data_IF_029169603032
#
_entry.id   IF_029169603032
#
_cell.length_a   1.000
_cell.length_b   1.000
_cell.length_c   1.000
_cell.angle_alpha   90.00
_cell.angle_beta   90.00
_cell.angle_gamma   90.00
#
_symmetry.space_group_name_H-M   'P 1'
#
loop_
_entity.id
_entity.type
_entity.pdbx_description
1 polymer ?
#
# COMPACT_ATOMS: atom_id res chain seq x y z
N UNK A 1 26.88 -6.15 -34.18
CA UNK A 1 26.79 -6.76 -32.70
C UNK A 1 25.86 -5.51 -32.18
N UNK A 2 24.70 -6.09 -32.02
CA UNK A 2 23.46 -5.04 -31.60
C UNK A 2 23.48 -5.61 -29.94
N UNK A 3 23.48 -4.55 -28.92
CA UNK A 3 23.17 -4.54 -27.20
C UNK A 3 21.98 -5.62 -27.16
N UNK A 4 22.38 -7.08 -26.83
CA UNK A 4 20.71 -7.89 -26.22
C UNK A 4 20.17 -6.74 -25.08
N UNK A 5 19.21 -6.66 -25.13
CA UNK A 5 18.12 -6.21 -24.57
C UNK A 5 17.85 -6.85 -23.04
N UNK A 6 18.44 -6.33 -22.23
CA UNK A 6 18.39 -6.76 -20.72
C UNK A 6 16.57 -7.05 -20.69
N UNK A 7 15.92 -6.88 -21.13
CA UNK A 7 14.22 -7.15 -20.70
C UNK A 7 13.60 -8.48 -19.98
N UNK A 8 14.21 -9.18 -19.75
CA UNK A 8 13.89 -11.04 -19.27
C UNK A 8 13.60 -10.27 -18.25
N UNK A 9 14.22 -9.67 -16.81
CA UNK A 9 13.46 -9.95 -15.36
C UNK A 9 12.61 -9.58 -15.10
N UNK A 10 12.02 -8.60 -16.11
CA UNK A 10 10.64 -8.01 -15.58
C UNK A 10 9.52 -8.60 -15.57
N UNK A 11 9.41 -9.64 -16.25
CA UNK A 11 8.05 -10.38 -16.42
C UNK A 11 7.73 -11.26 -15.08
N UNK A 12 8.63 -12.00 -14.35
CA UNK A 12 8.28 -12.57 -13.17
C UNK A 12 8.01 -11.93 -12.27
N UNK A 13 7.62 -10.58 -11.75
CA UNK A 13 7.64 -9.72 -10.82
C UNK A 13 5.72 -9.59 -10.46
N UNK A 14 5.05 -10.34 -9.30
CA UNK A 14 3.81 -9.84 -9.00
C UNK A 14 3.31 -8.75 -8.61
N UNK A 15 2.49 -8.20 -10.07
CA UNK A 15 2.11 -6.63 -9.90
C UNK A 15 0.86 -6.56 -8.79
N UNK A 16 1.58 -5.64 -7.76
CA UNK A 16 1.22 -5.16 -6.52
C UNK A 16 0.89 -3.81 -6.58
N UNK A 17 -0.43 -3.93 -5.65
CA UNK A 17 -0.93 -2.34 -5.25
C UNK A 17 -0.52 -2.43 -3.38
N UNK A 18 -0.16 -1.14 -3.52
CA UNK A 18 0.34 -1.36 -1.89
C UNK A 18 -0.79 -0.07 -1.34
N UNK A 19 -1.03 -0.61 0.01
CA UNK A 19 -2.18 0.19 0.28
C UNK A 19 -1.39 1.35 1.34
N UNK A 20 -1.72 2.64 1.11
CA UNK A 20 -0.84 3.79 1.26
C UNK A 20 -1.55 5.05 2.17
N UNK A 21 -1.75 5.12 3.53
CA UNK A 21 -1.72 5.96 4.08
C UNK A 21 -0.80 7.32 4.47
N UNK A 22 0.50 7.60 3.57
CA UNK A 22 1.23 8.31 4.17
C UNK A 22 2.00 8.39 5.32
N UNK A 23 2.02 6.84 5.93
CA UNK A 23 2.74 6.92 7.00
C UNK A 23 3.98 6.13 6.90
N UNK A 24 5.02 6.29 8.17
CA UNK A 24 6.27 6.02 7.69
C UNK A 24 6.43 4.62 7.48
N UNK A 25 5.55 3.82 8.20
CA UNK A 25 5.80 2.36 7.65
C UNK A 25 5.11 1.12 6.59
N UNK A 26 4.37 2.30 6.13
CA UNK A 26 4.26 2.38 4.69
C UNK A 26 4.82 1.95 3.35
N UNK A 27 5.92 3.56 3.70
CA UNK A 27 6.83 3.91 2.97
C UNK A 27 8.08 3.02 2.92
N UNK A 28 7.91 2.58 4.36
CA UNK A 28 8.99 1.60 4.49
C UNK A 28 9.15 0.15 3.77
N UNK A 29 7.80 -0.23 3.98
CA UNK A 29 6.61 -1.61 3.11
C UNK A 29 7.02 -1.04 1.15
N UNK A 30 7.31 -0.20 0.48
CA UNK A 30 7.64 0.44 -0.18
C UNK A 30 9.11 -0.17 -0.71
N UNK A 31 10.27 0.53 0.13
CA UNK A 31 11.47 0.12 0.18
C UNK A 31 11.75 -1.38 0.87
N UNK A 32 11.36 -2.32 1.19
CA UNK A 32 11.55 -3.48 0.95
C UNK A 32 11.61 -4.11 0.16
N UNK A 33 9.61 -3.83 -0.57
CA UNK A 33 9.21 -4.68 -1.81
C UNK A 33 10.07 -3.86 -2.93
N UNK A 34 10.60 -2.99 -3.41
CA UNK A 34 11.69 -2.71 -4.38
C UNK A 34 12.81 -3.71 -4.50
N UNK A 35 13.21 -3.53 -2.99
CA UNK A 35 14.47 -4.39 -2.74
C UNK A 35 14.47 -6.20 -3.04
N UNK A 36 13.29 -6.57 -2.79
CA UNK A 36 13.05 -8.05 -3.03
C UNK A 36 12.65 -8.42 -4.26
N UNK A 37 12.12 -7.46 -5.21
CA UNK A 37 12.14 -7.66 -6.72
C UNK A 37 11.78 -9.12 -7.09
N UNK A 38 10.10 -9.63 -5.93
CA UNK A 38 9.43 -9.64 -6.39
C UNK A 38 8.25 -9.58 -6.75
N UNK A 39 7.90 -8.36 -6.25
CA UNK A 39 6.80 -7.74 -6.36
C UNK A 39 7.00 -6.33 -7.18
N UNK A 40 5.96 -5.91 -8.22
CA UNK A 40 6.36 -4.48 -8.90
C UNK A 40 4.82 -3.77 -8.48
N UNK A 41 5.54 -2.51 -7.51
CA UNK A 41 4.63 -2.01 -6.70
C UNK A 41 3.93 -0.96 -8.45
N UNK A 42 2.98 -1.10 -8.87
CA UNK A 42 1.85 -0.53 -9.91
C UNK A 42 1.05 0.23 -9.57
N UNK A 43 0.66 0.40 -8.29
CA UNK A 43 -0.25 1.63 -7.73
C UNK A 43 -0.45 2.15 -6.24
N UNK A 44 -0.81 2.96 -5.67
CA UNK A 44 -0.68 2.96 -4.16
C UNK A 44 -2.26 3.28 -4.02
N UNK A 45 -2.74 2.59 -3.05
CA UNK A 45 -4.24 2.20 -3.00
C UNK A 45 -4.65 2.98 -1.29
N UNK A 46 -5.38 4.20 -1.83
CA UNK A 46 -5.78 4.90 -0.34
C UNK A 46 -7.10 5.65 -0.46
N UNK A 47 -7.87 5.03 0.79
CA UNK A 47 -8.84 4.87 0.95
C UNK A 47 -9.31 6.89 1.64
N UNK A 48 -10.14 7.52 1.00
CA UNK A 48 -10.44 8.85 1.33
C UNK A 48 -11.74 9.15 1.93
N UNK A 49 -11.69 9.51 3.42
CA UNK A 49 -12.74 10.76 4.05
C UNK A 49 -13.33 11.29 2.18
N UNK A 50 -14.57 11.32 1.80
CA UNK A 50 -14.98 11.77 0.96
C UNK A 50 -15.06 13.54 1.45
N UNK A 51 -16.13 13.86 2.80
CA UNK A 51 -16.43 14.71 2.86
C UNK A 51 -15.29 15.69 3.14
N UNK A 52 -14.45 15.21 4.00
CA UNK A 52 -12.97 15.99 4.49
C UNK A 52 -11.99 15.86 3.84
N UNK A 53 -11.95 15.41 3.20
CA UNK A 53 -10.88 15.38 1.70
C UNK A 53 -9.80 14.89 1.88
N UNK A 54 -9.63 13.70 3.19
CA UNK A 54 -8.23 13.29 3.85
C UNK A 54 -8.90 11.64 3.75
N UNK A 55 -7.24 11.75 4.09
CA UNK A 55 -6.59 9.77 4.47
C UNK A 55 -7.75 9.42 5.44
N UNK A 56 -8.85 8.52 5.53
CA UNK A 56 -9.59 7.37 6.44
C UNK A 56 -8.81 7.28 7.57
N UNK A 57 -9.19 7.59 8.80
CA UNK A 57 -8.41 7.30 9.85
C UNK A 57 -7.19 8.06 9.83
N UNK A 58 -6.45 8.29 9.17
CA UNK A 58 -5.36 8.91 9.64
C UNK A 58 -5.40 11.15 9.51
N UNK A 59 -6.63 11.59 8.74
CA UNK A 59 -6.50 12.64 8.68
C UNK A 59 -5.58 13.42 7.57
N UNK A 60 -4.91 12.53 6.83
CA UNK A 60 -3.85 13.03 6.64
C UNK A 60 -4.67 13.92 5.22
N UNK A 61 -4.19 15.21 4.68
CA UNK A 61 -4.66 15.64 3.37
C UNK A 61 -4.40 14.99 1.95
N UNK A 62 -5.65 14.61 1.45
CA UNK A 62 -5.44 14.29 0.00
C UNK A 62 -4.58 14.93 -0.69
N UNK A 63 -4.68 15.98 -0.73
CA UNK A 63 -2.93 17.11 -1.16
C UNK A 63 -1.84 16.37 -1.32
N UNK A 64 -1.60 15.72 -0.23
CA UNK A 64 -0.09 15.69 0.29
C UNK A 64 0.23 14.11 -0.09
N UNK A 65 -0.62 13.06 -0.18
CA UNK A 65 -0.80 12.18 -0.33
C UNK A 65 -0.54 11.74 -1.95
N UNK A 66 -1.10 12.86 -3.23
CA UNK A 66 -1.23 13.20 -4.13
C UNK A 66 -0.01 13.78 -4.48
N UNK A 67 1.24 14.47 -3.56
CA UNK A 67 2.60 15.05 -3.71
C UNK A 67 3.25 13.65 -3.44
N UNK A 68 3.03 12.75 -2.65
CA UNK A 68 4.17 11.75 -2.08
C UNK A 68 3.79 10.71 -3.38
N UNK A 69 2.95 10.65 -4.11
CA UNK A 69 2.30 9.42 -5.28
C UNK A 69 3.63 9.75 -6.56
N UNK A 70 3.27 11.26 -6.53
CA UNK A 70 4.01 11.98 -7.84
C UNK A 70 5.46 11.83 -7.32
N UNK A 71 6.10 12.05 -6.12
CA UNK A 71 7.51 11.63 -5.96
C UNK A 71 8.04 10.02 -5.93
N UNK A 72 7.64 9.51 -5.28
CA UNK A 72 7.68 7.92 -5.90
C UNK A 72 7.24 7.69 -7.10
N UNK A 73 6.94 8.44 -7.92
CA UNK A 73 6.17 7.82 -9.63
C UNK A 73 5.52 6.88 -9.87
N UNK A 74 4.19 6.46 -8.38
CA UNK A 74 3.66 5.28 -8.59
C UNK A 74 2.37 6.38 -8.43
N UNK A 75 1.24 6.08 -9.58
CA UNK A 75 -0.06 6.31 -9.55
C UNK A 75 -0.77 5.73 -7.90
N UNK A 76 -1.77 6.88 -8.37
CA UNK A 76 -2.57 6.73 -6.73
C UNK A 76 -3.96 6.21 -7.08
N UNK A 77 -4.32 5.35 -6.23
CA UNK A 77 -5.72 4.70 -7.17
C UNK A 77 -6.28 5.43 -5.14
N UNK A 78 -6.99 6.19 -5.71
CA UNK A 78 -8.09 7.00 -4.77
C UNK A 78 -9.47 5.96 -4.77
N UNK A 79 -9.68 5.78 -3.29
CA UNK A 79 -11.01 5.33 -2.72
C UNK A 79 -11.75 6.21 -2.01
N UNK A 80 -12.67 7.00 -2.57
CA UNK A 80 -13.58 7.90 -2.05
C UNK A 80 -14.75 7.03 -0.75
N UNK A 81 -14.85 7.22 0.43
CA UNK A 81 -15.23 6.33 1.19
C UNK A 81 -16.34 7.34 1.80
N UNK A 82 -17.72 6.61 1.88
CA UNK A 82 -18.58 8.02 2.51
C UNK A 82 -18.72 8.20 3.84
N UNK A 83 -18.94 9.65 4.20
CA UNK A 83 -19.59 9.67 5.75
C UNK A 83 -20.68 11.12 5.66
N UNK A 84 -20.90 10.24 6.90
CA UNK A 84 -21.02 9.38 7.79
C UNK A 84 -21.24 7.93 6.65
N UNK A 85 -20.43 6.66 6.81
CA UNK A 85 -20.26 5.67 6.24
C UNK A 85 -20.38 4.50 7.44
N UNK A 86 -21.46 3.29 6.87
CA UNK A 86 -21.18 2.11 7.33
C UNK A 86 -19.70 1.07 7.44
N UNK A 87 -19.75 -0.15 8.12
CA UNK A 87 -18.83 -0.56 7.78
C UNK A 87 -19.08 -1.52 6.64
N UNK A 88 -20.17 -1.79 6.51
CA UNK A 88 -20.64 -2.76 5.40
C UNK A 88 -20.36 -1.39 3.98
N UNK A 89 -20.52 -0.39 4.16
CA UNK A 89 -19.91 0.49 3.20
C UNK A 89 -18.62 0.73 2.38
N UNK A 90 -17.81 0.57 3.52
CA UNK A 90 -16.13 0.45 3.61
C UNK A 90 -16.16 -1.17 2.76
N UNK A 91 -17.02 -2.06 3.32
CA UNK A 91 -16.67 -3.88 2.64
C UNK A 91 -17.47 -3.83 1.44
N UNK A 92 -18.34 -3.15 1.08
CA UNK A 92 -18.41 -2.89 -0.34
C UNK A 92 -17.87 -2.73 -1.62
N UNK A 93 -17.62 -1.12 -1.12
CA UNK A 93 -16.56 -0.04 -2.17
C UNK A 93 -15.30 -0.66 -2.13
N UNK A 94 -14.69 -1.54 -1.00
CA UNK A 94 -13.39 -1.85 -0.85
C UNK A 94 -13.29 -3.51 -1.57
N UNK A 95 -14.48 -4.05 -2.00
CA UNK A 95 -14.98 -5.49 -3.02
C UNK A 95 -14.79 -4.94 -4.02
N UNK A 96 -15.51 -3.83 -4.21
CA UNK A 96 -15.48 -3.20 -6.27
C UNK A 96 -14.09 -2.88 -6.18
N UNK A 97 -13.45 -1.93 -5.62
CA UNK A 97 -12.03 -1.62 -5.49
C UNK A 97 -10.93 -2.93 -6.00
N UNK A 98 -11.20 -3.90 -5.18
CA UNK A 98 -10.70 -5.08 -5.34
C UNK A 98 -10.62 -5.55 -6.77
N UNK A 99 -12.03 -6.06 -7.05
CA UNK A 99 -12.68 -6.42 -8.61
C UNK A 99 -12.10 -5.46 -9.70
N UNK A 100 -11.88 -4.45 -9.75
CA UNK A 100 -11.36 -3.32 -10.00
C UNK A 100 -9.85 -3.10 -10.56
N UNK A 101 -9.13 -4.04 -9.63
CA UNK A 101 -7.88 -4.55 -9.06
C UNK A 101 -7.16 -5.57 -10.38
N UNK A 102 -8.12 -6.47 -10.01
CA UNK A 102 -7.95 -7.60 -11.14
C UNK A 102 -8.26 -7.66 -12.63
N UNK A 103 -8.65 -6.51 -13.36
CA UNK A 103 -8.73 -6.63 -14.71
C UNK A 103 -7.32 -6.25 -15.20
N UNK A 104 -7.02 -5.32 -14.62
CA UNK A 104 -5.28 -5.04 -15.08
C UNK A 104 -4.35 -5.68 -14.80
N UNK A 105 -4.55 -6.98 -14.20
CA UNK A 105 -3.61 -7.96 -14.09
C UNK A 105 -3.01 -7.99 -12.92
N UNK A 106 -2.87 -6.83 -11.72
CA UNK A 106 -2.89 -6.85 -10.37
C UNK A 106 -2.99 -8.21 -9.36
N UNK A 107 -2.25 -8.31 -9.16
CA UNK A 107 -2.05 -9.81 -8.00
C UNK A 107 -2.36 -9.55 -6.85
N UNK A 108 -1.27 -9.27 -6.22
CA UNK A 108 -1.48 -8.71 -5.04
C UNK A 108 -1.61 -7.54 -3.74
N UNK A 109 -2.17 -7.04 -3.05
CA UNK A 109 -2.36 -5.97 -1.88
C UNK A 109 -1.37 -6.24 -0.82
N UNK A 110 -0.28 -5.34 -0.55
CA UNK A 110 0.60 -4.87 0.20
C UNK A 110 0.21 -4.27 1.41
N UNK A 111 0.00 -4.61 2.47
CA UNK A 111 -0.28 -3.82 3.94
C UNK A 111 1.12 -3.65 4.48
N UNK A 112 1.36 -2.30 5.24
CA UNK A 112 2.33 -2.25 6.14
C UNK A 112 1.92 -2.50 7.48
N UNK A 113 1.40 -3.37 8.03
CA UNK A 113 1.01 -3.81 9.27
C UNK A 113 1.92 -4.33 9.71
N UNK A 114 2.40 -4.62 11.02
CA UNK A 114 3.94 -5.02 11.84
C UNK A 114 3.00 -5.87 12.77
N UNK A 115 2.48 -5.79 13.70
CA UNK A 115 2.39 -6.95 14.83
C UNK A 115 0.55 -7.29 14.80
N UNK A 116 -0.70 -6.21 14.43
CA UNK A 116 -1.63 -6.38 14.76
C UNK A 116 -2.03 -7.26 14.29
N UNK A 117 -2.16 -8.71 14.84
CA UNK A 117 -3.03 -10.38 13.87
C UNK A 117 -4.26 -9.60 14.05
N UNK A 118 -4.87 -9.31 14.73
CA UNK A 118 -6.27 -9.36 14.05
C UNK A 118 -6.91 -8.68 12.85
N UNK A 119 -6.23 -7.31 13.01
CA UNK A 119 -5.93 -6.66 11.28
C UNK A 119 -5.26 -7.22 10.32
N UNK A 120 -4.41 -7.80 10.48
CA UNK A 120 -4.03 -9.36 9.64
C UNK A 120 -5.02 -9.78 9.11
N UNK A 121 -5.42 -10.50 9.97
CA UNK A 121 -6.77 -11.61 9.57
C UNK A 121 -7.90 -11.30 9.25
N UNK A 122 -8.27 -9.69 9.53
CA UNK A 122 -8.85 -9.14 8.98
C UNK A 122 -9.52 -8.83 7.39
N UNK A 123 -7.90 -8.49 7.05
CA UNK A 123 -7.03 -8.03 5.53
C UNK A 123 -7.26 -9.25 4.91
N UNK A 124 -6.73 -10.82 5.34
CA UNK A 124 -6.93 -12.00 4.88
C UNK A 124 -8.38 -12.17 4.64
N UNK A 125 -9.02 -12.16 5.13
CA UNK A 125 -10.67 -12.27 5.01
C UNK A 125 -10.90 -11.40 4.14
N UNK A 126 -10.71 -10.27 4.02
CA UNK A 126 -11.25 -9.38 3.16
C UNK A 126 -11.12 -9.40 1.74
N UNK A 127 -9.78 -10.25 1.38
CA UNK A 127 -9.43 -10.33 0.43
C UNK A 127 -9.65 -11.95 0.10
N UNK A 128 -10.40 -12.86 0.61
CA UNK A 128 -10.54 -13.93 0.41
C UNK A 128 -11.41 -13.98 -0.63
N UNK A 129 -11.16 -14.92 -1.79
CA UNK A 129 -12.43 -14.81 -2.67
C UNK A 129 -12.27 -13.55 -3.95
N UNK A 130 -11.17 -12.61 -3.85
CA UNK A 130 -11.10 -11.44 -3.98
C UNK A 130 -10.47 -11.50 -5.91
N UNK A 131 -9.34 -12.95 -5.78
CA UNK A 131 -8.27 -12.98 -6.43
C UNK A 131 -7.54 -12.31 -6.35
N UNK A 132 -7.26 -11.58 -5.29
CA UNK A 132 -5.90 -10.77 -5.22
C UNK A 132 -5.16 -11.24 -3.28
N UNK A 133 -3.63 -11.72 -3.49
CA UNK A 133 -3.36 -12.09 -2.47
C UNK A 133 -2.51 -10.79 -1.42
N UNK A 134 -3.17 -10.90 -0.01
CA UNK A 134 -2.62 -9.92 0.47
C UNK A 134 -0.79 -10.31 0.95
N UNK A 135 0.09 -9.67 0.86
CA UNK A 135 1.09 -9.29 1.53
C UNK A 135 1.80 -8.25 2.70
N UNK A 136 2.42 -8.55 3.13
CA UNK A 136 2.64 -8.46 5.02
C UNK A 136 4.78 -7.78 4.28
N UNK A 137 5.32 -6.86 3.72
CA UNK A 137 6.77 -6.96 3.82
C UNK A 137 7.11 -6.20 4.83
N UNK A 138 6.39 -5.92 5.80
CA UNK A 138 7.51 -5.89 7.31
C UNK A 138 7.03 -6.01 8.13
N UNK A 139 5.86 -7.65 8.25
CA UNK A 139 5.70 -8.17 9.08
C UNK A 139 6.62 -8.78 10.32
N UNK A 140 6.05 -8.74 11.86
CA UNK A 140 7.04 -9.14 12.68
C UNK A 140 8.70 -8.48 12.60
N UNK A 141 8.59 -7.30 11.92
CA UNK A 141 10.19 -6.43 11.95
C UNK A 141 9.99 -6.19 13.34
N UNK A 142 10.72 -6.50 14.77
CA UNK A 142 11.08 -5.87 15.91
C UNK A 142 10.89 -4.23 15.36
N UNK A 143 9.98 -3.56 16.22
CA UNK A 143 10.60 -1.76 16.24
C UNK A 143 11.57 -1.10 16.38
N UNK A 144 12.60 -1.81 17.14
CA UNK A 144 13.89 -0.80 17.42
C UNK A 144 14.05 -1.27 16.31
N UNK A 145 14.46 -2.34 15.67
CA UNK A 145 15.51 -2.80 14.67
C UNK A 145 14.71 -1.85 13.25
N UNK A 146 13.39 -1.98 13.18
CA UNK A 146 12.91 -1.01 12.51
C UNK A 146 13.44 0.56 11.67
N UNK A 147 13.20 1.09 13.37
CA UNK A 147 13.30 2.28 13.14
C UNK A 147 15.54 2.34 13.10
N UNK A 148 16.20 2.13 13.42
CA UNK A 148 17.42 1.76 13.10
C UNK A 148 17.63 1.24 11.88
N UNK A 149 16.67 0.73 11.12
CA UNK A 149 17.04 0.72 9.72
C UNK A 149 16.33 1.88 8.73
N UNK A 150 15.50 2.41 9.05
CA UNK A 150 14.75 3.73 8.75
C UNK A 150 15.80 4.76 8.77
N UNK A 151 16.31 4.83 10.27
CA UNK A 151 17.08 6.11 10.43
C UNK A 151 18.55 5.77 9.68
N UNK A 152 19.05 4.61 9.38
CA UNK A 152 20.29 4.55 8.63
C UNK A 152 19.89 4.41 7.25
N UNK A 153 18.78 3.88 6.46
CA UNK A 153 18.75 3.92 4.92
C UNK A 153 18.44 5.72 4.61
N UNK A 154 18.44 6.46 5.61
CA UNK A 154 18.34 8.28 5.60
C UNK A 154 16.74 8.61 5.50
N UNK A 155 16.09 7.72 5.84
CA UNK A 155 14.53 7.92 5.63
C UNK A 155 13.62 9.13 6.58
N UNK A 156 13.24 9.69 6.44
CA UNK A 156 12.73 11.57 7.20
C UNK A 156 11.51 10.95 7.26
N UNK A 157 11.24 10.78 8.21
CA UNK A 157 9.07 11.30 9.34
C UNK A 157 9.35 12.19 9.69
N UNK A 158 8.30 12.91 9.66
CA UNK A 158 7.81 14.06 10.75
C UNK A 158 6.64 13.22 11.53
N UNK A 159 6.70 13.55 13.52
CA UNK A 159 5.80 12.52 13.97
C UNK A 159 4.54 13.53 13.91
N UNK A 160 3.69 13.53 13.81
CA UNK A 160 2.18 14.36 13.91
C UNK A 160 1.49 13.82 14.88
N UNK A 161 1.12 12.52 15.60
CA UNK A 161 1.03 11.93 16.75
C UNK A 161 1.79 10.87 17.36
N UNK A 162 1.83 11.18 18.90
CA UNK A 162 2.27 10.03 19.81
C UNK A 162 1.21 9.51 20.81
#
# INVERSE_FOLDING_TARGET
MEPERDDDHRTDMKRTLLSWSSGKDRAWGLHVLRQQNEHEVVGLLTTFNQAANRVAMHAVRRSLVQAQAKEVGIPLWDVDLPQPGSNNDYECIMREACKTAVQPGIECIAFGDLFLTDIRAYREKQLEDSGLQPIFPVWRMPTRELVRAMIKSGMRAKLTCV
#
